data_IF_120756582179
#
_entry.id   IF_120756582179
#
_cell.length_a   1.000
_cell.length_b   1.000
_cell.length_c   1.000
_cell.angle_alpha   90.00
_cell.angle_beta   90.00
_cell.angle_gamma   90.00
#
_symmetry.space_group_name_H-M   'P 1'
#
loop_
_entity.id
_entity.type
_entity.pdbx_description
1 polymer ?
#
# COMPACT_ATOMS: atom_id res chain seq x y z
N UNK A 1 -7.28 18.42 87.89
CA UNK A 1 -7.32 17.00 87.65
C UNK A 1 -7.71 16.47 86.60
N UNK A 2 -7.25 15.98 85.73
CA UNK A 2 -6.76 14.65 84.93
C UNK A 2 -7.51 15.14 83.70
N UNK A 3 -6.38 15.24 82.57
CA UNK A 3 -5.51 14.03 81.75
C UNK A 3 -6.64 12.87 81.27
N UNK A 4 -6.85 12.87 80.44
CA UNK A 4 -6.48 11.72 78.99
C UNK A 4 -7.84 11.82 78.12
N UNK A 5 -7.06 12.67 77.01
CA UNK A 5 -8.22 12.34 75.61
C UNK A 5 -6.45 12.90 74.63
N UNK A 6 -5.75 11.82 74.42
CA UNK A 6 -4.92 12.01 73.62
C UNK A 6 -4.72 10.34 72.80
N UNK A 7 -4.48 10.66 71.44
CA UNK A 7 -3.94 9.34 70.51
C UNK A 7 -5.80 8.15 70.13
N UNK A 8 -6.13 8.74 69.05
CA UNK A 8 -6.52 8.37 68.00
C UNK A 8 -6.79 8.50 66.75
N UNK A 9 -6.01 9.26 65.68
CA UNK A 9 -6.46 10.01 64.72
C UNK A 9 -5.25 10.12 64.16
N UNK A 10 -4.02 8.97 63.67
CA UNK A 10 -3.23 8.71 63.04
C UNK A 10 -3.10 7.80 62.08
N UNK A 11 -3.90 6.67 62.12
CA UNK A 11 -3.61 5.70 61.21
C UNK A 11 -4.53 5.53 59.79
N UNK A 12 -5.54 6.39 59.73
CA UNK A 12 -6.62 6.38 58.40
C UNK A 12 -6.00 7.26 57.24
N UNK A 13 -5.18 7.91 57.12
CA UNK A 13 -4.76 8.68 56.31
C UNK A 13 -3.36 8.25 55.63
N UNK A 14 -2.93 7.12 55.73
CA UNK A 14 -1.62 6.48 55.04
C UNK A 14 -2.12 5.31 53.87
N UNK A 15 -3.27 4.85 54.10
CA UNK A 15 -4.01 3.72 53.41
C UNK A 15 -5.06 4.69 52.17
N UNK A 16 -5.05 5.77 52.09
CA UNK A 16 -5.87 6.53 50.80
C UNK A 16 -5.22 7.10 50.01
N UNK A 17 -3.40 7.16 50.65
CA UNK A 17 -2.59 8.09 49.69
C UNK A 17 -2.54 6.59 48.69
N UNK A 18 -1.73 5.30 48.94
CA UNK A 18 -1.46 4.36 47.99
C UNK A 18 -2.16 3.82 47.54
N UNK A 19 -3.61 4.19 47.09
CA UNK A 19 -4.75 3.62 46.01
C UNK A 19 -4.71 4.67 45.02
N UNK A 20 -4.16 6.06 44.75
CA UNK A 20 -4.75 6.79 44.27
C UNK A 20 -3.45 6.54 42.86
N UNK A 21 -2.24 6.27 43.51
CA UNK A 21 -0.90 5.97 42.29
C UNK A 21 -1.07 5.10 41.19
N UNK A 22 -2.26 4.13 41.38
CA UNK A 22 -1.96 2.91 40.66
C UNK A 22 -3.00 2.44 39.08
N UNK A 23 -3.36 3.83 39.17
CA UNK A 23 -4.42 4.27 37.60
C UNK A 23 -3.80 5.07 36.52
N UNK A 24 -2.70 5.28 36.60
CA UNK A 24 -1.72 6.06 35.70
C UNK A 24 -1.21 5.33 34.96
N UNK A 25 -1.03 3.99 34.82
CA UNK A 25 0.08 3.74 34.06
C UNK A 25 -1.65 2.41 33.16
N UNK A 26 -2.18 3.15 32.98
CA UNK A 26 -3.00 2.26 31.46
C UNK A 26 -3.10 3.12 30.35
N UNK A 27 -2.25 2.47 29.35
CA UNK A 27 -2.41 2.78 28.37
C UNK A 27 -1.58 3.89 27.76
N UNK A 28 -0.11 4.19 27.49
CA UNK A 28 0.27 4.65 26.31
C UNK A 28 0.31 3.68 25.58
N UNK A 29 -0.63 3.41 24.46
CA UNK A 29 -0.18 2.53 23.32
C UNK A 29 0.61 3.78 22.43
N UNK A 30 2.07 3.27 21.82
CA UNK A 30 2.78 3.94 21.06
C UNK A 30 1.88 4.68 20.21
N UNK A 31 1.71 6.10 20.07
CA UNK A 31 1.07 6.47 18.68
C UNK A 31 2.04 5.77 17.50
N UNK A 32 1.27 5.05 16.59
CA UNK A 32 2.40 5.03 14.83
C UNK A 32 3.07 5.94 14.63
N UNK A 33 4.46 5.88 14.11
CA UNK A 33 5.20 6.32 13.67
C UNK A 33 4.31 7.48 12.65
N UNK A 34 4.69 8.58 12.61
CA UNK A 34 3.59 9.51 11.78
C UNK A 34 4.58 8.82 10.42
N UNK A 35 5.56 8.81 10.10
CA UNK A 35 6.27 7.92 8.59
C UNK A 35 5.40 6.66 8.59
N UNK A 36 4.90 5.93 9.09
CA UNK A 36 3.95 4.60 8.85
C UNK A 36 2.38 4.35 8.42
N UNK A 37 1.79 5.90 8.83
CA UNK A 37 0.85 6.20 8.22
C UNK A 37 0.58 6.46 5.98
N UNK A 38 -0.30 5.37 5.84
CA UNK A 38 -0.50 5.75 4.49
C UNK A 38 -1.20 7.05 4.06
N UNK A 39 -1.60 7.67 2.72
CA UNK A 39 -1.74 8.83 2.51
C UNK A 39 -3.96 8.37 2.40
N UNK A 40 -4.24 9.38 2.97
CA UNK A 40 -5.64 9.18 2.94
C UNK A 40 -6.42 8.39 1.59
N UNK A 41 -7.23 7.28 1.74
CA UNK A 41 -8.37 6.69 0.73
C UNK A 41 -6.64 5.55 0.13
N UNK A 42 -5.73 5.27 0.72
CA UNK A 42 -4.44 4.27 0.25
C UNK A 42 -4.80 3.27 1.42
N UNK A 43 -4.33 1.79 1.07
CA UNK A 43 -5.15 1.19 1.91
C UNK A 43 -3.84 0.16 1.31
N UNK A 44 -3.52 -0.74 1.96
CA UNK A 44 -2.87 -2.31 1.66
C UNK A 44 -4.28 -2.91 1.22
N UNK A 45 -3.33 -3.90 0.10
CA UNK A 45 -4.14 -5.08 -0.38
C UNK A 45 -4.66 -6.41 0.56
N UNK A 46 -5.54 -6.25 1.04
CA UNK A 46 -5.82 -7.70 1.37
C UNK A 46 -6.25 -8.54 1.28
N UNK A 47 -5.69 -10.28 1.86
CA UNK A 47 -5.07 -11.23 1.39
C UNK A 47 -6.30 -11.89 0.84
N UNK A 48 -7.48 -11.51 1.05
CA UNK A 48 -9.02 -11.90 0.76
C UNK A 48 -9.38 -11.23 -0.20
N UNK A 49 -8.47 -10.45 -1.39
CA UNK A 49 -8.36 -9.70 -2.31
C UNK A 49 -9.50 -10.10 -3.61
N UNK A 50 -9.85 -10.04 -4.26
CA UNK A 50 -10.63 -10.47 -5.37
C UNK A 50 -9.05 -10.25 -6.66
N UNK A 51 -8.38 -9.24 -6.43
CA UNK A 51 -7.44 -8.85 -7.57
C UNK A 51 -6.31 -9.31 -6.97
N UNK A 52 -6.04 -10.27 -6.45
CA UNK A 52 -5.05 -11.47 -6.00
C UNK A 52 -5.38 -12.58 -6.79
N UNK A 53 -4.08 -12.89 -7.66
CA UNK A 53 -3.92 -13.98 -8.68
C UNK A 53 -3.06 -13.87 -9.70
N UNK A 54 -3.05 -15.10 -10.42
CA UNK A 54 -2.60 -14.81 -12.33
C UNK A 54 -3.95 -14.21 -13.49
N UNK A 55 -3.39 -13.06 -13.73
CA UNK A 55 -4.13 -12.67 -14.88
C UNK A 55 -3.43 -13.09 -15.95
N UNK A 56 -4.56 -13.18 -17.28
CA UNK A 56 -3.77 -13.22 -18.29
C UNK A 56 -4.80 -12.46 -19.78
N UNK A 57 -3.82 -11.83 -20.43
CA UNK A 57 -4.66 -11.08 -21.39
C UNK A 57 -4.73 -11.89 -23.21
N UNK A 58 -5.12 -10.99 -23.71
CA UNK A 58 -5.66 -11.93 -25.49
C UNK A 58 -4.23 -12.01 -25.89
N UNK A 59 -3.22 -11.38 -25.86
CA UNK A 59 -1.78 -11.44 -26.16
C UNK A 59 -0.99 -11.80 -25.24
N UNK A 60 -1.39 -13.22 -24.36
CA UNK A 60 -0.47 -13.55 -23.46
C UNK A 60 0.26 -13.32 -22.39
N UNK A 61 0.23 -11.86 -22.28
CA UNK A 61 1.07 -10.94 -21.42
C UNK A 61 0.27 -11.25 -19.77
N UNK A 62 1.07 -11.98 -19.04
CA UNK A 62 0.20 -12.56 -17.46
C UNK A 62 0.76 -11.40 -16.49
N UNK A 63 0.04 -10.94 -15.55
CA UNK A 63 0.12 -9.87 -14.51
C UNK A 63 -0.18 -10.85 -13.20
N UNK A 64 0.53 -10.67 -12.11
CA UNK A 64 0.87 -11.91 -11.24
C UNK A 64 0.57 -10.90 -9.94
N UNK A 65 -0.58 -10.54 -8.79
CA UNK A 65 -0.64 -9.83 -8.21
C UNK A 65 -0.89 -10.35 -6.90
N UNK A 66 0.19 -10.51 -6.22
CA UNK A 66 0.04 -10.73 -4.73
C UNK A 66 -0.37 -9.89 -3.37
N UNK A 67 -0.66 -9.64 -2.35
CA UNK A 67 -0.81 -8.77 -1.10
C UNK A 67 0.51 -8.16 -1.44
N UNK A 68 1.39 -8.01 -1.54
CA UNK A 68 2.64 -6.83 -1.52
C UNK A 68 3.79 -6.49 -2.94
N UNK A 69 3.37 -7.27 -3.80
CA UNK A 69 4.07 -7.41 -4.79
C UNK A 69 2.96 -7.66 -6.15
N UNK A 70 3.53 -7.19 -7.29
CA UNK A 70 2.99 -7.15 -8.59
C UNK A 70 3.73 -7.36 -9.48
N UNK A 71 3.84 -8.34 -10.99
CA UNK A 71 4.98 -8.79 -11.88
C UNK A 71 3.90 -8.85 -13.14
N UNK A 72 4.35 -8.21 -14.04
CA UNK A 72 4.07 -8.55 -15.78
C UNK A 72 4.70 -9.01 -16.37
N UNK A 73 4.62 -9.87 -17.29
CA UNK A 73 5.36 -10.68 -17.83
C UNK A 73 4.94 -10.69 -19.20
N UNK A 74 4.97 -10.45 -19.96
CA UNK A 74 5.53 -10.18 -21.99
C UNK A 74 6.12 -11.79 -22.22
N UNK A 75 5.15 -12.94 -22.97
CA UNK A 75 5.44 -13.54 -23.89
C UNK A 75 6.85 -14.79 -22.54
N UNK A 76 6.48 -14.99 -21.56
CA UNK A 76 6.84 -15.59 -20.47
C UNK A 76 8.23 -14.94 -19.96
N UNK A 77 8.26 -13.78 -20.37
CA UNK A 77 9.65 -12.63 -19.70
C UNK A 77 8.93 -11.68 -18.71
N UNK A 78 10.00 -11.93 -18.09
CA UNK A 78 9.39 -10.70 -16.63
C UNK A 78 9.94 -9.33 -17.31
N UNK A 79 8.75 -8.79 -17.29
CA UNK A 79 9.12 -7.33 -18.08
C UNK A 79 9.52 -6.44 -16.93
N UNK A 80 8.55 -5.72 -16.19
CA UNK A 80 8.34 -4.55 -14.93
C UNK A 80 8.10 -5.80 -13.47
N UNK A 81 8.62 -5.51 -12.70
CA UNK A 81 7.48 -5.67 -11.31
C UNK A 81 7.96 -4.71 -10.67
N UNK A 82 7.09 -4.32 -8.49
CA UNK A 82 7.49 -3.95 -7.74
C UNK A 82 6.76 -4.59 -6.78
N UNK A 83 7.07 -4.17 -5.67
CA UNK A 83 6.74 -4.31 -4.11
C UNK A 83 6.66 -3.06 -3.34
N UNK A 84 5.84 -3.54 -1.97
CA UNK A 84 4.90 -2.35 -0.89
C UNK A 84 3.76 -1.63 -2.13
N UNK A 85 3.21 -2.77 -2.86
CA UNK A 85 2.18 -2.91 -3.11
C UNK A 85 0.72 -2.05 -2.39
N UNK A 86 0.06 -1.24 -2.38
CA UNK A 86 -0.86 -0.58 -1.72
C UNK A 86 -1.80 -0.41 -2.93
N UNK A 87 -3.38 0.34 -2.82
CA UNK A 87 -4.37 0.20 -3.13
C UNK A 87 -5.15 1.67 -3.41
N UNK A 88 -5.67 2.47 -4.04
CA UNK A 88 -6.51 3.39 -4.01
C UNK A 88 -8.32 2.51 -4.73
N UNK A 89 -8.94 2.73 -3.81
CA UNK A 89 -10.66 2.31 -4.80
C UNK A 89 -10.73 3.56 -5.38
N UNK A 90 -12.02 3.63 -6.65
CA UNK A 90 -11.89 4.58 -7.00
C UNK A 90 -13.99 4.49 -6.98
N UNK A 91 -14.38 2.92 -7.43
CA UNK A 91 -15.54 2.15 -6.61
C UNK A 91 -14.99 0.97 -6.32
N UNK A 92 -16.06 -0.01 -6.45
CA UNK A 92 -16.30 -1.58 -5.73
C UNK A 92 -15.15 -2.34 -6.48
N UNK A 93 -15.42 -1.61 -7.70
CA UNK A 93 -14.77 -2.98 -8.84
C UNK A 93 -14.03 -1.91 -9.74
N UNK A 94 -12.99 -0.87 -9.36
CA UNK A 94 -12.22 0.04 -9.94
C UNK A 94 -11.13 0.37 -9.24
N UNK A 95 -10.18 0.98 -9.54
CA UNK A 95 -9.07 2.09 -8.66
C UNK A 95 -7.69 2.10 -9.16
N UNK A 96 -7.08 2.22 -8.19
CA UNK A 96 -5.43 1.61 -8.91
C UNK A 96 -4.42 0.92 -8.65
N UNK A 97 -3.44 0.23 -8.49
CA UNK A 97 -2.92 -0.09 -7.65
C UNK A 97 -1.14 0.46 -7.92
N UNK A 98 -0.63 0.71 -7.09
CA UNK A 98 0.47 1.59 -6.56
C UNK A 98 1.57 0.72 -6.43
N UNK A 99 2.95 0.45 -6.84
CA UNK A 99 4.12 -0.41 -6.43
C UNK A 99 4.98 0.63 -6.39
N UNK A 100 6.53 0.35 -5.68
CA UNK A 100 7.70 0.49 -5.83
C UNK A 100 8.42 -0.51 -6.59
N UNK A 101 8.42 0.17 -8.23
CA UNK A 101 9.51 -0.75 -8.71
C UNK A 101 10.78 -1.90 -8.15
N UNK A 102 10.68 -2.97 -8.28
CA UNK A 102 12.33 -3.91 -8.55
C UNK A 102 12.63 -4.21 -9.58
N UNK A 103 12.00 -3.98 -10.50
CA UNK A 103 12.26 -3.81 -12.13
C UNK A 103 11.82 -3.37 -12.87
N UNK A 104 12.59 -2.86 -13.74
CA UNK A 104 12.47 -1.48 -14.84
C UNK A 104 13.08 -1.46 -16.00
N UNK A 105 12.54 -0.89 -17.10
CA UNK A 105 13.10 -0.75 -18.25
C UNK A 105 14.59 0.25 -18.14
N UNK A 106 15.72 -0.04 -18.76
CA UNK A 106 16.59 0.81 -19.33
C UNK A 106 16.48 1.85 -20.06
N UNK A 107 17.17 2.90 -20.04
CA UNK A 107 17.08 3.32 -21.65
C UNK A 107 16.72 3.01 -23.38
N UNK A 108 17.00 1.62 -23.03
CA UNK A 108 17.17 0.79 -24.12
C UNK A 108 15.51 -0.43 -24.38
N UNK A 109 14.93 0.06 -23.51
CA UNK A 109 13.89 -0.80 -23.11
C UNK A 109 14.29 -2.28 -22.33
N UNK A 110 15.78 -2.70 -21.72
CA UNK A 110 16.04 -3.87 -21.87
C UNK A 110 15.18 -3.62 -19.93
N UNK A 111 14.49 -4.84 -19.80
CA UNK A 111 14.35 -4.62 -18.31
C UNK A 111 15.34 -5.79 -17.10
N UNK A 112 15.60 -4.45 -15.83
CA UNK A 112 16.72 -5.03 -15.22
C UNK A 112 16.50 -4.51 -14.17
N UNK A 113 17.34 -5.55 -12.73
CA UNK A 113 17.27 -5.20 -11.36
C UNK A 113 18.17 -4.48 -11.33
N UNK A 114 19.08 -3.72 -12.36
CA UNK A 114 19.94 -2.58 -12.02
C UNK A 114 20.12 -1.06 -11.90
N UNK A 115 19.72 -0.32 -10.64
CA UNK A 115 19.02 0.78 -10.60
C UNK A 115 20.09 2.03 -11.32
N UNK A 116 21.41 1.34 -11.73
CA UNK A 116 22.71 2.44 -12.44
C UNK A 116 21.90 2.58 -13.83
N UNK A 117 21.54 1.49 -14.15
CA UNK A 117 20.98 1.43 -15.74
C UNK A 117 19.41 1.70 -15.91
N UNK A 118 18.44 1.13 -14.53
CA UNK A 118 17.22 1.77 -14.80
C UNK A 118 16.94 2.81 -13.53
N UNK A 119 16.92 3.76 -13.52
CA UNK A 119 17.07 4.73 -12.62
C UNK A 119 15.54 4.91 -11.76
N UNK A 120 14.26 4.58 -12.52
CA UNK A 120 13.09 4.01 -11.84
C UNK A 120 12.90 3.18 -10.87
N UNK A 121 14.07 2.18 -10.69
CA UNK A 121 14.10 1.23 -9.61
C UNK A 121 14.01 2.02 -8.62
N UNK A 122 12.87 1.46 -7.28
CA UNK A 122 12.93 2.33 -5.96
C UNK A 122 11.40 3.24 -6.13
N UNK A 123 11.20 3.87 -7.22
CA UNK A 123 10.52 4.68 -7.22
C UNK A 123 9.11 3.88 -8.10
N UNK A 124 8.36 4.66 -7.35
CA UNK A 124 6.48 4.81 -7.44
C UNK A 124 6.12 4.66 -8.99
N UNK A 125 5.25 3.68 -8.91
CA UNK A 125 4.32 3.73 -10.29
C UNK A 125 2.98 2.93 -10.28
N UNK A 126 2.10 3.49 -11.10
CA UNK A 126 0.67 2.88 -11.13
C UNK A 126 -0.19 2.11 -12.22
N UNK A 127 -1.28 1.03 -12.24
CA UNK A 127 -1.64 0.29 -12.34
C UNK A 127 -3.00 0.60 -12.07
N UNK A 128 -3.98 0.67 -13.15
CA UNK A 128 -5.01 1.38 -12.91
C UNK A 128 -5.95 0.09 -13.18
N UNK A 129 -6.96 -0.48 -12.45
CA UNK A 129 -7.53 -1.75 -12.98
C UNK A 129 -9.34 -1.16 -12.97
N UNK A 130 -9.80 -1.56 -13.59
CA UNK A 130 -11.39 -1.38 -13.66
C UNK A 130 -12.22 -2.74 -13.63
N UNK A 131 -13.58 -2.89 -13.79
CA UNK A 131 -14.74 -4.12 -14.06
C UNK A 131 -14.20 -5.40 -13.34
N UNK A 132 -13.44 -5.50 -12.55
CA UNK A 132 -13.11 -5.94 -11.87
C UNK A 132 -14.60 -6.98 -11.34
N UNK A 133 -14.10 -8.15 -11.97
CA UNK A 133 -15.42 -9.57 -11.37
C UNK A 133 -14.00 -10.57 -10.73
N UNK A 134 -14.84 -11.96 -10.35
CA UNK A 134 -14.47 -12.95 -9.96
C UNK A 134 -12.94 -13.50 -10.64
N UNK A 135 -13.77 -13.44 -12.16
CA UNK A 135 -12.99 -14.34 -13.12
C UNK A 135 -12.53 -13.01 -14.46
N UNK A 136 -12.38 -11.85 -14.40
CA UNK A 136 -12.21 -10.98 -14.83
C UNK A 136 -11.64 -9.51 -14.54
N UNK A 137 -10.68 -8.96 -15.37
CA UNK A 137 -10.44 -7.74 -15.00
C UNK A 137 -10.11 -6.62 -16.38
N UNK A 138 -10.18 -5.62 -16.10
CA UNK A 138 -8.88 -4.48 -17.00
C UNK A 138 -8.21 -3.65 -16.79
N UNK A 139 -6.63 -4.15 -17.06
CA UNK A 139 -5.63 -3.32 -16.38
C UNK A 139 -4.87 -2.60 -17.64
N UNK A 140 -4.70 -1.61 -16.87
CA UNK A 140 -3.72 -0.26 -17.76
C UNK A 140 -2.46 -0.57 -17.17
N UNK A 141 -1.08 -0.25 -17.01
CA UNK A 141 -0.20 0.31 -16.60
C UNK A 141 0.08 1.76 -17.17
N UNK A 142 0.36 2.75 -16.21
CA UNK A 142 0.49 4.48 -16.45
C UNK A 142 1.49 4.13 -17.90
N UNK A 143 0.90 5.00 -18.69
CA UNK A 143 1.66 5.63 -20.11
C UNK A 143 0.90 6.85 -20.40
N UNK A 144 2.07 7.91 -20.89
CA UNK A 144 1.68 8.82 -21.43
C UNK A 144 3.08 9.40 -22.04
N UNK A 145 2.92 9.82 -23.31
CA UNK A 145 4.01 10.49 -24.00
C UNK A 145 4.04 11.90 -23.64
N UNK A 146 5.65 11.73 -23.59
CA UNK A 146 6.01 12.72 -22.72
C UNK A 146 5.89 12.98 -20.90
N UNK A 147 5.25 11.64 -21.07
CA UNK A 147 4.43 11.57 -19.24
C UNK A 147 5.98 11.05 -18.56
N UNK A 148 5.72 11.18 -17.42
CA UNK A 148 6.56 10.72 -16.53
C UNK A 148 6.50 9.14 -16.41
N UNK A 149 7.37 8.25 -16.17
CA UNK A 149 7.68 6.84 -16.24
C UNK A 149 7.32 6.24 -14.39
N UNK A 150 8.07 6.92 -13.58
CA UNK A 150 7.86 7.01 -12.01
C UNK A 150 7.82 8.06 -11.33
N UNK A 151 7.09 7.82 -10.11
CA UNK A 151 7.11 9.11 -9.18
C UNK A 151 7.96 8.85 -7.87
N UNK A 152 8.95 9.66 -7.47
CA UNK A 152 9.86 9.88 -5.92
C UNK A 152 9.07 9.26 -4.75
N UNK A 153 8.07 10.03 -4.77
CA UNK A 153 7.06 9.05 -3.92
C UNK A 153 5.72 8.71 -4.26
N UNK A 154 5.03 8.08 -3.24
CA UNK A 154 3.77 7.75 -3.08
C UNK A 154 2.71 8.58 -3.75
N UNK A 155 2.86 9.93 -2.83
CA UNK A 155 1.57 11.12 -2.30
C UNK A 155 1.81 11.75 -4.22
N UNK A 156 3.28 11.66 -4.77
CA UNK A 156 3.51 12.06 -6.51
C UNK A 156 2.58 11.19 -7.05
N UNK A 157 2.77 9.86 -6.75
CA UNK A 157 2.29 8.89 -8.08
C UNK A 157 0.73 8.79 -7.74
N UNK A 158 0.21 9.41 -7.06
CA UNK A 158 -1.26 9.21 -6.38
C UNK A 158 -1.66 10.78 -7.66
N UNK A 159 -0.86 11.64 -7.65
CA UNK A 159 -1.54 12.93 -7.99
C UNK A 159 -1.26 12.71 -9.53
N UNK A 160 -0.46 12.25 -9.59
CA UNK A 160 0.59 12.10 -11.46
C UNK A 160 -0.35 11.46 -12.16
N UNK A 161 -0.29 10.20 -11.59
CA UNK A 161 -0.63 8.82 -12.25
C UNK A 161 -2.40 8.86 -12.20
N UNK A 162 -2.77 9.68 -13.33
CA UNK A 162 -4.51 9.53 -13.01
C UNK A 162 -5.13 9.52 -14.28
N UNK A 163 -6.60 9.33 -14.68
CA UNK A 163 -7.07 8.98 -15.57
C UNK A 163 -7.25 9.91 -16.28
N UNK A 164 -7.51 11.38 -15.85
CA UNK A 164 -7.77 13.13 -15.98
C UNK A 164 -6.80 13.61 -16.43
N UNK A 165 -5.05 13.24 -16.19
CA UNK A 165 -3.95 13.26 -16.71
C UNK A 165 -4.18 12.61 -17.98
N UNK A 166 -4.27 11.88 -18.22
CA UNK A 166 -4.36 11.10 -19.49
C UNK A 166 -3.37 9.86 -19.54
N UNK A 167 -2.83 9.44 -18.08
CA UNK A 167 -1.88 8.02 -18.46
C UNK A 167 -2.59 6.92 -18.47
N UNK A 168 -4.18 6.67 -18.52
CA UNK A 168 -4.83 5.29 -18.79
C UNK A 168 -5.50 5.00 -20.13
N UNK A 169 -5.34 5.47 -21.02
CA UNK A 169 -5.98 4.99 -22.43
C UNK A 169 -6.28 4.17 -23.01
N UNK A 170 -5.56 3.02 -22.62
CA UNK A 170 -5.64 1.22 -23.32
C UNK A 170 -5.63 0.57 -22.36
N UNK A 171 -6.69 -0.20 -22.17
CA UNK A 171 -7.15 -1.43 -21.39
C UNK A 171 -6.71 -2.74 -21.44
N UNK A 172 -5.61 -3.65 -21.08
CA UNK A 172 -6.19 -5.38 -21.34
C UNK A 172 -7.27 -5.94 -20.23
N UNK A 173 -7.87 -6.16 -21.24
CA UNK A 173 -8.74 -7.36 -21.00
C UNK A 173 -8.46 -8.89 -20.38
N UNK A 174 -8.57 -8.79 -19.46
CA UNK A 174 -7.72 -10.24 -18.67
C UNK A 174 -8.59 -11.26 -18.28
N UNK A 175 -8.42 -12.51 -17.91
CA UNK A 175 -8.82 -13.12 -17.61
C UNK A 175 -7.99 -14.40 -16.35
N UNK A 176 -8.94 -14.50 -15.54
CA UNK A 176 -8.20 -15.07 -14.14
C UNK A 176 -7.38 -16.41 -14.35
N UNK A 177 -6.62 -16.94 -14.47
CA UNK A 177 -6.25 -18.28 -14.76
C UNK A 177 -5.46 -19.10 -13.29
N UNK A 178 -5.14 -18.43 -12.44
CA UNK A 178 -5.06 -18.93 -10.92
C UNK A 178 -4.83 -18.23 -9.74
N UNK A 179 -4.99 -18.71 -8.68
CA UNK A 179 -5.24 -18.07 -7.32
C UNK A 179 -4.12 -17.70 -7.02
#
# INVERSE_FOLDING_TARGET
MNLLFSLRRTKFSAILLLLSLSIFLASCKPEPDPETLLPQGIEELSTDSPLIGKWQDSYNSIYEISQNEFSNYGDNYLSYAGNNLVISKTSENSGYIYIQYTRAADENWNYTTDKEKAPDIGNWYAISYKELKENSIQLSGACKSEGKTSTESLEEAITEFTIENGYFSTYSECVKISN
#
